data_IF_101165457205
#
_entry.id   IF_101165457205
#
_cell.length_a   1.000
_cell.length_b   1.000
_cell.length_c   1.000
_cell.angle_alpha   90.00
_cell.angle_beta   90.00
_cell.angle_gamma   90.00
#
_symmetry.space_group_name_H-M   'P 1'
#
loop_
_entity.id
_entity.type
_entity.pdbx_description
1 polymer ?
#
# COMPACT_ATOMS: atom_id res chain seq x y z
N UNK A 1 50.95 -13.41 62.37
CA UNK A 1 51.40 -14.79 62.47
C UNK A 1 51.04 -15.52 61.38
N UNK A 2 52.44 -14.47 60.57
CA UNK A 2 53.99 -15.98 60.21
C UNK A 2 53.23 -17.30 59.61
N UNK A 3 53.72 -17.61 58.97
CA UNK A 3 55.30 -17.93 58.16
C UNK A 3 55.17 -18.06 56.53
N UNK A 4 56.03 -17.65 55.96
CA UNK A 4 56.82 -18.25 55.36
C UNK A 4 56.68 -19.49 53.98
N UNK A 5 57.03 -19.73 52.68
CA UNK A 5 58.18 -19.05 51.85
C UNK A 5 58.41 -19.51 50.71
N UNK A 6 59.08 -19.11 49.53
CA UNK A 6 60.17 -19.07 48.67
C UNK A 6 60.11 -20.30 47.77
N UNK A 7 60.50 -20.53 46.34
CA UNK A 7 60.44 -20.77 45.30
C UNK A 7 62.07 -21.23 44.75
N UNK A 8 61.63 -22.07 43.40
CA UNK A 8 62.31 -22.33 42.74
C UNK A 8 61.73 -22.73 41.01
N UNK A 9 62.36 -22.42 39.94
CA UNK A 9 62.84 -22.70 38.48
C UNK A 9 62.86 -24.09 37.79
N UNK A 10 62.14 -24.19 36.67
CA UNK A 10 63.23 -24.69 35.34
C UNK A 10 63.11 -26.34 34.75
N UNK A 11 62.07 -26.05 33.33
CA UNK A 11 62.76 -26.51 32.47
C UNK A 11 63.39 -27.74 32.20
N UNK A 12 62.35 -28.83 31.34
CA UNK A 12 63.14 -29.40 29.91
C UNK A 12 63.06 -30.78 30.00
N UNK A 13 62.21 -31.87 29.01
CA UNK A 13 62.69 -33.07 27.93
C UNK A 13 62.83 -34.28 28.55
N UNK A 14 61.80 -34.69 27.39
CA UNK A 14 61.55 -35.89 27.09
C UNK A 14 62.47 -37.31 27.11
N UNK A 15 61.44 -38.13 27.43
CA UNK A 15 61.50 -39.62 26.36
C UNK A 15 60.59 -40.34 26.73
N UNK A 16 60.01 -41.02 25.69
CA UNK A 16 60.00 -42.57 24.71
C UNK A 16 59.75 -43.83 25.88
N UNK A 17 58.75 -43.99 25.63
CA UNK A 17 58.72 -45.85 25.28
C UNK A 17 57.77 -46.35 24.69
N UNK A 18 58.02 -47.17 23.57
CA UNK A 18 57.35 -47.95 22.77
C UNK A 18 56.40 -48.89 23.49
N UNK A 19 55.05 -49.61 23.06
CA UNK A 19 54.99 -50.74 23.20
C UNK A 19 54.14 -50.83 22.10
N UNK A 20 53.91 -52.03 21.65
CA UNK A 20 53.18 -52.66 20.11
C UNK A 20 52.63 -53.75 20.80
N UNK A 21 51.65 -53.80 19.30
CA UNK A 21 50.36 -55.19 19.14
C UNK A 21 50.23 -55.38 19.90
N UNK A 22 48.58 -55.55 20.16
CA UNK A 22 47.85 -56.28 19.71
C UNK A 22 46.23 -56.24 19.15
N UNK A 23 46.05 -56.90 17.98
CA UNK A 23 44.87 -57.28 17.37
C UNK A 23 43.72 -57.14 17.96
N UNK A 24 42.72 -56.18 17.20
CA UNK A 24 41.49 -56.24 17.23
C UNK A 24 40.61 -55.65 16.44
N UNK A 25 40.35 -56.09 14.90
CA UNK A 25 39.95 -55.31 13.94
C UNK A 25 38.60 -55.10 14.31
N UNK A 26 37.82 -53.93 14.38
CA UNK A 26 36.90 -53.34 14.17
C UNK A 26 36.63 -52.21 12.82
N UNK A 27 35.29 -52.24 12.37
CA UNK A 27 35.28 -51.41 11.21
C UNK A 27 35.09 -49.75 11.88
N UNK A 28 36.51 -49.18 10.96
CA UNK A 28 35.66 -47.54 11.03
C UNK A 28 34.28 -47.07 10.74
N UNK A 29 33.15 -46.89 11.30
CA UNK A 29 32.02 -46.46 10.37
C UNK A 29 33.38 -44.48 10.75
N UNK A 30 33.42 -44.26 9.67
CA UNK A 30 33.21 -42.73 9.63
C UNK A 30 31.51 -42.49 9.59
N UNK A 31 31.48 -41.78 10.64
CA UNK A 31 30.00 -41.38 10.77
C UNK A 31 30.83 -39.73 9.89
N UNK A 32 30.30 -39.40 9.28
CA UNK A 32 30.31 -38.26 8.27
C UNK A 32 29.22 -37.26 8.80
N UNK A 33 29.05 -36.44 10.10
CA UNK A 33 28.44 -35.94 10.52
C UNK A 33 27.64 -35.09 9.17
N UNK A 34 26.82 -35.31 8.03
CA UNK A 34 26.39 -34.51 7.53
C UNK A 34 25.10 -33.76 8.21
N UNK A 35 25.65 -32.68 8.95
CA UNK A 35 24.73 -31.50 9.05
C UNK A 35 23.90 -31.32 7.83
N UNK A 36 22.74 -31.73 8.01
CA UNK A 36 21.86 -31.35 6.77
C UNK A 36 21.27 -29.94 7.14
N UNK A 37 21.97 -29.14 6.75
CA UNK A 37 21.12 -27.67 6.50
C UNK A 37 19.75 -27.70 5.99
N UNK A 38 19.00 -27.76 6.39
CA UNK A 38 17.80 -27.69 5.71
C UNK A 38 17.79 -26.45 4.76
N UNK A 39 18.19 -26.92 3.72
CA UNK A 39 18.08 -25.44 2.65
C UNK A 39 16.53 -25.07 2.68
N UNK A 40 15.88 -25.04 3.81
CA UNK A 40 14.28 -24.50 3.33
C UNK A 40 14.56 -22.63 3.44
N UNK A 41 15.48 -22.29 1.94
CA UNK A 41 15.33 -20.84 1.59
C UNK A 41 14.62 -20.62 0.30
N UNK A 42 13.18 -21.06 0.04
CA UNK A 42 13.15 -20.31 -1.20
C UNK A 42 12.81 -18.97 -0.90
N UNK A 43 14.43 -17.82 -1.33
CA UNK A 43 14.44 -16.90 -0.41
C UNK A 43 13.38 -16.02 -1.49
N UNK A 44 12.81 -14.76 -1.01
CA UNK A 44 12.21 -13.58 -2.08
C UNK A 44 12.86 -13.10 -2.86
N UNK A 45 12.23 -13.12 -3.94
CA UNK A 45 13.19 -12.98 -5.36
C UNK A 45 13.08 -11.19 -5.30
N UNK A 46 13.78 -10.63 -4.33
CA UNK A 46 13.91 -9.33 -5.14
C UNK A 46 14.92 -8.96 -6.49
N UNK A 47 14.18 -8.48 -6.81
CA UNK A 47 14.74 -8.02 -8.39
C UNK A 47 14.72 -6.39 -8.76
N UNK A 48 16.05 -5.78 -8.66
CA UNK A 48 15.72 -4.72 -8.76
C UNK A 48 16.52 -4.30 -10.26
N UNK A 49 15.65 -3.38 -11.46
CA UNK A 49 15.74 -3.16 -12.32
C UNK A 49 15.62 -1.77 -12.81
N UNK A 50 16.61 -1.25 -12.82
CA UNK A 50 16.63 0.30 -12.47
C UNK A 50 16.23 1.22 -11.25
N UNK A 51 14.98 1.84 -12.23
CA UNK A 51 14.58 2.48 -11.15
C UNK A 51 13.17 2.10 -10.35
N UNK A 52 13.46 1.13 -10.98
CA UNK A 52 12.01 -0.33 -10.20
C UNK A 52 12.50 -1.88 -9.13
N UNK A 53 12.07 -1.25 -8.03
CA UNK A 53 11.90 -2.83 -7.32
C UNK A 53 11.25 -3.91 -7.22
N UNK A 54 11.28 -4.66 -7.05
CA UNK A 54 10.11 -5.58 -7.53
C UNK A 54 10.09 -7.05 -6.55
N UNK A 55 9.32 -7.19 -5.68
CA UNK A 55 9.66 -8.88 -4.82
C UNK A 55 8.47 -9.27 -5.26
N UNK A 56 9.04 -10.66 -5.88
CA UNK A 56 8.18 -12.01 -6.82
C UNK A 56 7.67 -12.59 -5.31
N UNK A 57 6.52 -13.24 -4.43
CA UNK A 57 6.06 -14.30 -3.81
C UNK A 57 6.44 -15.74 -3.76
N UNK A 58 7.25 -16.18 -3.24
CA UNK A 58 7.87 -17.84 -3.15
C UNK A 58 6.54 -18.84 -3.75
N UNK A 59 5.91 -18.50 -2.68
CA UNK A 59 4.34 -19.47 -2.06
C UNK A 59 3.15 -18.78 -2.43
N UNK A 60 2.65 -18.90 -3.70
CA UNK A 60 1.16 -18.21 -4.52
C UNK A 60 -0.10 -18.43 -3.78
N UNK A 61 0.11 -20.14 -2.42
CA UNK A 61 -1.09 -20.57 -2.52
C UNK A 61 -1.59 -20.45 -1.36
N UNK A 62 -0.41 -19.88 0.15
CA UNK A 62 -0.61 -20.15 1.29
C UNK A 62 -0.73 -18.71 2.15
N UNK A 63 -0.90 -17.43 1.24
CA UNK A 63 -1.16 -16.53 1.78
C UNK A 63 -2.14 -16.17 2.61
N UNK A 64 -3.08 -16.07 2.02
CA UNK A 64 -4.38 -16.36 2.92
C UNK A 64 -4.52 -16.60 4.40
N UNK A 65 -3.80 -18.19 4.54
CA UNK A 65 -3.77 -18.77 5.81
C UNK A 65 -3.30 -17.87 6.47
N UNK A 66 -2.45 -17.26 6.84
CA UNK A 66 -1.69 -16.88 7.97
C UNK A 66 -2.32 -15.37 8.16
N UNK A 67 -3.16 -14.73 7.52
CA UNK A 67 -3.93 -13.72 7.81
C UNK A 67 -4.97 -13.37 8.79
N UNK A 68 -4.92 -12.73 9.68
CA UNK A 68 -6.09 -12.58 10.69
C UNK A 68 -7.11 -11.48 10.36
N UNK A 69 -7.90 -11.38 9.37
CA UNK A 69 -8.84 -10.67 8.71
C UNK A 69 -9.22 -10.18 9.43
N UNK A 70 -9.53 -10.99 10.89
CA UNK A 70 -10.73 -9.86 11.97
C UNK A 70 -10.02 -8.91 12.75
N UNK A 71 -8.73 -9.12 13.18
CA UNK A 71 -7.85 -8.30 14.09
C UNK A 71 -6.69 -7.50 13.59
N UNK A 72 -7.17 -7.48 12.27
CA UNK A 72 -6.53 -6.56 11.32
C UNK A 72 -5.81 -4.91 11.79
N UNK A 73 -4.81 -4.26 12.03
CA UNK A 73 -4.59 -3.42 12.68
C UNK A 73 -4.43 -2.45 11.43
N UNK A 74 -4.65 -1.04 11.72
CA UNK A 74 -4.81 -0.33 10.99
C UNK A 74 -3.15 -0.13 10.62
N UNK A 75 -2.85 0.06 9.13
CA UNK A 75 -1.65 0.53 8.76
C UNK A 75 -1.52 1.92 8.97
N UNK A 76 -0.71 2.51 10.54
CA UNK A 76 -0.43 3.83 10.49
C UNK A 76 -0.52 4.63 9.19
N UNK A 77 -1.05 5.88 9.43
CA UNK A 77 -0.32 6.56 7.91
C UNK A 77 0.73 7.68 8.33
N UNK A 78 1.75 7.26 8.06
CA UNK A 78 3.21 8.55 8.06
C UNK A 78 2.77 9.79 8.42
N UNK A 79 3.23 10.17 9.55
CA UNK A 79 3.41 11.39 10.07
C UNK A 79 3.75 12.62 10.15
N UNK A 80 3.09 13.75 9.23
CA UNK A 80 4.08 14.77 9.55
C UNK A 80 4.25 15.57 10.39
N UNK A 81 5.69 15.94 11.16
CA UNK A 81 5.94 17.16 11.93
C UNK A 81 5.94 18.39 11.95
N UNK A 82 5.53 18.88 10.21
CA UNK A 82 5.42 20.34 9.55
C UNK A 82 3.78 20.86 10.07
N UNK A 83 3.62 22.39 10.18
CA UNK A 83 2.66 22.95 10.26
C UNK A 83 1.76 22.86 8.81
N UNK A 84 0.15 22.23 9.17
CA UNK A 84 -0.94 22.23 7.61
C UNK A 84 -0.58 22.91 7.01
N UNK A 85 -0.23 23.04 5.66
CA UNK A 85 -0.49 23.78 4.69
C UNK A 85 -2.04 24.10 4.12
N UNK A 86 -2.26 25.38 4.27
CA UNK A 86 -3.79 25.91 3.83
C UNK A 86 -3.21 26.50 2.28
N UNK A 87 -4.70 26.58 1.86
CA UNK A 87 -4.66 26.44 0.43
C UNK A 87 -4.18 28.23 -0.20
N UNK A 88 -4.85 29.00 1.31
CA UNK A 88 -3.87 29.88 0.61
C UNK A 88 -2.54 30.40 0.87
N UNK A 89 -1.57 29.08 1.73
CA UNK A 89 0.38 29.19 1.62
C UNK A 89 0.34 28.81 0.18
N UNK A 90 -0.43 27.94 -0.63
CA UNK A 90 -0.57 27.18 -1.87
C UNK A 90 -0.76 28.24 -3.12
N UNK A 91 -1.36 29.06 -2.41
CA UNK A 91 -1.18 30.25 -3.77
C UNK A 91 -0.30 31.23 -3.85
N UNK A 92 0.29 31.69 -2.72
CA UNK A 92 1.74 32.05 -2.33
C UNK A 92 2.84 31.77 -2.76
N UNK A 93 3.20 29.81 -2.63
CA UNK A 93 4.39 29.30 -3.65
C UNK A 93 4.06 29.27 -4.74
N UNK A 94 4.34 30.08 -5.71
CA UNK A 94 4.45 29.84 -6.86
C UNK A 94 3.51 28.83 -7.63
N UNK A 95 3.52 28.57 -8.70
CA UNK A 95 2.43 27.60 -9.58
C UNK A 95 3.36 26.08 -9.58
N UNK A 96 2.14 25.40 -8.64
CA UNK A 96 2.87 23.79 -8.54
C UNK A 96 3.41 23.40 -10.27
N UNK A 97 4.43 22.96 -9.84
CA UNK A 97 5.22 22.12 -11.08
C UNK A 97 4.62 20.29 -11.30
N UNK A 98 3.73 20.58 -12.40
CA UNK A 98 3.56 19.00 -13.01
C UNK A 98 5.18 18.67 -13.84
N UNK A 99 5.36 17.39 -13.27
CA UNK A 99 7.17 17.30 -14.30
C UNK A 99 6.72 16.73 -15.79
N UNK A 100 5.58 16.93 -16.33
CA UNK A 100 5.36 16.75 -17.89
C UNK A 100 3.56 17.38 -18.03
N UNK A 101 3.61 16.73 -19.86
CA UNK A 101 2.18 17.04 -19.69
C UNK A 101 1.11 16.02 -18.97
N UNK A 102 -0.20 16.59 -18.94
CA UNK A 102 -1.03 15.64 -18.51
C UNK A 102 -1.25 14.44 -19.03
N UNK A 103 -1.73 13.63 -19.13
CA UNK A 103 -1.94 11.94 -19.59
C UNK A 103 -2.89 10.90 -18.09
N UNK A 104 -3.21 10.29 -19.32
CA UNK A 104 -4.60 9.41 -18.46
C UNK A 104 -4.99 7.91 -19.60
N UNK A 105 -5.02 7.08 -18.78
CA UNK A 105 -5.67 5.66 -19.13
C UNK A 105 -6.97 5.31 -18.65
N UNK A 106 -7.86 4.79 -19.73
CA UNK A 106 -9.00 4.04 -19.38
C UNK A 106 -8.84 3.31 -18.24
N UNK A 107 -10.12 3.39 -17.62
CA UNK A 107 -10.71 2.29 -16.62
C UNK A 107 -11.51 1.13 -17.44
N UNK A 108 -11.94 0.10 -17.13
CA UNK A 108 -13.34 -0.94 -17.30
C UNK A 108 -13.98 -1.12 -16.16
N UNK A 109 -15.16 -1.45 -16.86
CA UNK A 109 -16.41 -1.51 -15.93
C UNK A 109 -16.70 -2.80 -15.27
N UNK A 110 -15.94 -3.86 -15.67
CA UNK A 110 -16.02 -5.90 -15.41
C UNK A 110 -17.80 -5.61 -15.86
N UNK A 111 -17.79 -7.24 -15.31
CA UNK A 111 -18.82 -7.62 -15.77
C UNK A 111 -20.44 -7.66 -14.64
N UNK A 112 -19.36 -7.30 -13.55
CA UNK A 112 -19.87 -7.27 -12.12
C UNK A 112 -20.68 -8.28 -11.15
N UNK A 113 -19.98 -9.74 -11.50
CA UNK A 113 -20.52 -10.54 -11.12
C UNK A 113 -20.21 -10.79 -9.66
N UNK A 114 -20.81 -11.70 -8.80
CA UNK A 114 -20.27 -11.67 -7.35
C UNK A 114 -19.55 -12.97 -7.38
N UNK A 115 -18.90 -13.14 -6.10
CA UNK A 115 -18.09 -14.48 -5.99
C UNK A 115 -17.89 -13.87 -4.15
N UNK A 116 -18.72 -13.84 -3.51
CA UNK A 116 -19.01 -13.57 -2.25
C UNK A 116 -17.92 -14.67 -1.38
N UNK A 117 -17.37 -14.20 -0.22
CA UNK A 117 -16.39 -14.97 0.72
C UNK A 117 -16.84 -14.26 1.45
N UNK A 118 -17.10 -14.84 3.14
CA UNK A 118 -16.91 -14.35 4.56
C UNK A 118 -15.65 -14.64 4.63
N UNK A 119 -14.81 -13.37 5.39
CA UNK A 119 -13.65 -13.59 5.97
C UNK A 119 -13.32 -13.14 7.61
N UNK A 120 -14.76 -12.43 8.12
CA UNK A 120 -14.88 -12.28 9.27
C UNK A 120 -16.08 -11.96 9.91
N UNK A 121 -16.84 -12.46 10.81
CA UNK A 121 -18.15 -11.91 11.07
C UNK A 121 -18.59 -10.25 10.90
N UNK A 122 -19.79 -10.32 10.55
CA UNK A 122 -20.13 -8.76 10.80
C UNK A 122 -19.83 -8.17 12.04
N UNK A 123 -19.63 -6.92 12.44
CA UNK A 123 -19.28 -5.89 13.65
C UNK A 123 -20.41 -4.63 13.16
N UNK A 124 -20.90 -4.69 14.01
CA UNK A 124 -22.36 -3.92 14.08
C UNK A 124 -21.31 -2.24 14.59
N UNK A 125 -21.34 -1.25 13.83
CA UNK A 125 -20.16 -0.06 14.32
C UNK A 125 -20.57 0.96 15.41
N UNK A 126 -19.73 0.89 16.60
CA UNK A 126 -20.43 1.69 17.56
C UNK A 126 -19.94 3.27 17.03
N UNK A 127 -20.93 3.84 17.13
CA UNK A 127 -21.43 5.24 17.16
C UNK A 127 -21.00 6.20 18.47
N UNK A 128 -19.89 6.56 18.41
CA UNK A 128 -19.66 7.50 19.78
C UNK A 128 -20.80 8.69 19.76
N UNK A 129 -20.68 9.33 20.49
CA UNK A 129 -22.11 10.46 20.65
C UNK A 129 -22.00 12.07 19.63
N UNK A 130 -22.88 12.44 19.01
CA UNK A 130 -22.74 13.44 18.29
C UNK A 130 -21.92 14.93 18.67
N UNK A 131 -20.65 14.39 17.96
CA UNK A 131 -19.55 15.68 17.54
C UNK A 131 -19.77 16.67 16.71
N UNK A 132 -20.76 17.88 16.81
CA UNK A 132 -19.63 18.91 15.50
C UNK A 132 -18.41 18.96 15.27
N UNK A 133 -17.23 18.83 14.48
CA UNK A 133 -18.43 19.55 13.22
C UNK A 133 -17.27 18.92 12.02
N UNK A 134 -17.73 18.44 10.64
CA UNK A 134 -17.22 18.74 9.41
C UNK A 134 -16.64 19.42 8.86
N UNK A 135 -15.04 19.96 9.65
CA UNK A 135 -14.28 21.02 9.49
C UNK A 135 -13.22 20.87 10.59
N UNK A 136 -11.84 20.58 10.15
CA UNK A 136 -10.81 20.37 11.20
C UNK A 136 -10.19 21.81 10.91
N UNK A 137 -8.90 22.23 12.30
CA UNK A 137 -7.89 23.34 11.90
C UNK A 137 -7.11 23.46 11.40
N UNK A 138 -6.73 22.60 9.92
CA UNK A 138 -6.91 23.01 8.66
C UNK A 138 -7.67 24.33 7.85
N UNK A 139 -8.69 24.03 8.19
CA UNK A 139 -9.32 25.05 7.01
C UNK A 139 -9.86 24.92 6.07
N UNK A 140 -10.04 23.28 6.08
CA UNK A 140 -10.10 23.15 4.90
C UNK A 140 -11.34 22.59 4.44
N UNK A 141 -12.22 22.49 3.81
CA UNK A 141 -13.89 21.82 3.72
C UNK A 141 -13.82 20.63 2.65
N UNK A 142 -14.46 19.66 3.55
CA UNK A 142 -14.14 18.65 3.06
C UNK A 142 -16.04 18.23 3.89
N UNK A 143 -16.52 16.47 3.00
CA UNK A 143 -17.37 15.93 3.78
C UNK A 143 -16.98 14.82 3.96
N UNK A 144 -17.31 13.78 4.91
CA UNK A 144 -16.86 12.22 4.61
C UNK A 144 -18.16 11.30 5.20
N UNK A 145 -18.70 10.52 4.51
CA UNK A 145 -19.39 9.91 4.19
C UNK A 145 -19.11 8.59 3.85
N UNK A 146 -19.94 7.25 4.46
CA UNK A 146 -20.05 5.96 4.49
C UNK A 146 -20.48 5.83 2.36
N UNK A 147 -19.92 5.12 1.79
CA UNK A 147 -20.25 5.06 0.16
C UNK A 147 -21.39 4.60 0.08
N UNK A 148 -21.93 3.99 0.77
CA UNK A 148 -23.46 3.61 0.66
C UNK A 148 -24.37 4.70 1.36
N UNK A 149 -25.65 4.17 0.67
CA UNK A 149 -27.19 4.87 1.25
C UNK A 149 -27.84 3.53 2.25
N UNK A 150 -28.16 4.14 3.50
CA UNK A 150 -28.90 3.96 4.23
C UNK A 150 -30.01 2.47 3.85
N UNK A 151 -29.69 1.41 3.71
CA UNK A 151 -29.82 0.34 3.40
C UNK A 151 -29.87 -0.30 1.75
N UNK A 152 -28.80 0.54 0.71
CA UNK A 152 -28.33 -0.23 -0.37
C UNK A 152 -26.89 -0.71 -0.02
N UNK A 153 -26.29 -0.87 -1.33
CA UNK A 153 -25.76 -1.57 -1.77
C UNK A 153 -24.47 -0.94 -2.61
N UNK A 154 -24.53 0.04 -2.58
CA UNK A 154 -23.88 1.16 -3.53
C UNK A 154 -22.72 1.06 -3.55
N UNK A 155 -21.73 0.24 -2.61
CA UNK A 155 -20.48 -0.06 -2.38
C UNK A 155 -19.85 -1.13 -3.41
N UNK A 156 -21.44 -2.31 -3.58
CA UNK A 156 -21.11 -3.47 -4.59
C UNK A 156 -21.08 -2.69 -6.20
N UNK A 157 -21.23 -1.48 -6.36
CA UNK A 157 -21.20 -1.33 -7.90
C UNK A 157 -20.39 -0.72 -8.62
N UNK A 158 -19.92 -0.57 -9.51
CA UNK A 158 -19.09 0.21 -10.47
C UNK A 158 -19.37 2.01 -10.12
N UNK A 159 -18.87 2.51 -9.87
CA UNK A 159 -17.09 2.52 -9.86
C UNK A 159 -16.63 2.28 -8.28
N UNK A 160 -17.77 1.82 -7.46
CA UNK A 160 -16.81 1.84 -6.32
C UNK A 160 -16.40 1.08 -6.23
N UNK A 161 -16.93 -0.24 -6.61
CA UNK A 161 -16.46 -1.79 -6.17
C UNK A 161 -15.02 -2.15 -7.41
N UNK A 162 -14.15 -0.95 -7.85
CA UNK A 162 -13.10 -1.37 -7.84
C UNK A 162 -12.00 -1.23 -6.90
N UNK A 163 -12.45 -0.17 -6.23
CA UNK A 163 -11.85 0.22 -4.82
C UNK A 163 -11.88 -1.00 -3.64
N UNK A 164 -11.09 -1.25 -3.10
CA UNK A 164 -11.05 -2.46 -1.95
C UNK A 164 -10.02 -2.18 -1.02
N UNK A 165 -10.09 -3.13 0.03
CA UNK A 165 -9.14 -3.31 1.37
C UNK A 165 -8.15 -4.07 1.24
N UNK A 166 -6.64 -4.29 1.44
CA UNK A 166 -6.03 -4.30 0.86
C UNK A 166 -5.02 -4.90 2.68
N UNK A 167 -5.23 -6.37 2.65
CA UNK A 167 -4.78 -7.10 4.27
C UNK A 167 -3.02 -7.32 3.69
N UNK A 168 -1.74 -7.52 4.83
CA UNK A 168 -0.78 -7.83 4.62
C UNK A 168 0.03 -8.01 6.28
N UNK A 169 0.84 -8.86 6.26
CA UNK A 169 1.12 -9.21 7.16
C UNK A 169 2.98 -8.18 7.41
N UNK A 170 3.01 -7.19 8.61
CA UNK A 170 4.19 -7.16 9.08
C UNK A 170 4.61 -7.62 10.24
N UNK A 171 5.29 -8.67 10.11
CA UNK A 171 6.37 -9.56 11.22
C UNK A 171 4.68 -10.55 11.18
N UNK A 172 4.32 -11.25 12.29
CA UNK A 172 3.06 -11.78 12.29
C UNK A 172 1.79 -11.53 12.94
N UNK A 173 2.28 -9.88 12.83
CA UNK A 173 0.65 -9.04 12.45
C UNK A 173 -0.01 -8.65 11.32
N UNK A 174 -1.18 -8.87 11.30
CA UNK A 174 -2.08 -8.36 10.20
C UNK A 174 -2.41 -6.90 9.84
N UNK A 175 -2.23 -6.48 9.17
CA UNK A 175 -2.26 -4.84 8.68
C UNK A 175 -3.52 -5.10 7.73
N UNK A 176 -4.36 -3.19 7.71
CA UNK A 176 -4.63 -2.93 6.60
C UNK A 176 -4.51 -1.78 5.89
N UNK A 177 -4.74 -1.71 4.75
CA UNK A 177 -4.39 -0.39 3.77
C UNK A 177 -5.72 -0.58 2.79
N UNK A 178 -5.66 0.86 2.20
CA UNK A 178 -6.73 0.58 1.35
C UNK A 178 -5.83 0.87 -0.22
N UNK A 179 -7.00 0.11 -1.17
CA UNK A 179 -6.28 -0.14 -2.47
C UNK A 179 -7.23 -0.20 -3.72
N UNK A 180 -6.97 0.24 -5.21
CA UNK A 180 -7.87 0.00 -5.88
C UNK A 180 -7.02 -0.46 -7.28
N UNK A 181 -8.24 -1.23 -8.11
CA UNK A 181 -7.66 -1.73 -9.31
C UNK A 181 -7.40 -0.51 -10.17
N UNK A 182 -6.85 -0.59 -11.48
CA UNK A 182 -6.43 0.10 -12.42
C UNK A 182 -5.74 -0.46 -13.31
N UNK A 183 -5.75 -1.72 -13.51
CA UNK A 183 -6.28 -2.88 -14.70
C UNK A 183 -7.11 -3.90 -14.34
N UNK A 184 -7.16 -5.01 -15.31
CA UNK A 184 -7.56 -6.39 -14.54
C UNK A 184 -7.34 -7.11 -13.55
N UNK A 185 -5.85 -6.79 -13.79
CA UNK A 185 -5.52 -7.49 -12.62
C UNK A 185 -4.02 -6.80 -11.26
N UNK A 186 -4.43 -5.63 -12.20
CA UNK A 186 -3.07 -4.98 -11.34
C UNK A 186 -4.04 -3.86 -10.19
N UNK A 187 -2.97 -3.65 -9.16
CA UNK A 187 -4.21 -3.23 -7.94
C UNK A 187 -2.75 -1.96 -7.82
N UNK A 188 -3.35 -0.62 -7.73
CA UNK A 188 -2.43 0.34 -6.73
C UNK A 188 -2.62 0.81 -5.42
N UNK A 189 -1.14 0.91 -4.78
CA UNK A 189 -1.61 1.35 -3.11
C UNK A 189 -0.86 2.19 -2.57
N UNK A 190 0.01 3.09 -1.50
CA UNK A 190 0.36 3.72 -1.07
C UNK A 190 2.28 2.70 -1.06
N UNK A 191 3.14 3.17 -1.27
CA UNK A 191 4.71 2.08 -0.91
C UNK A 191 4.37 1.97 0.61
N UNK A 192 4.26 2.56 1.33
CA UNK A 192 4.48 2.28 3.06
C UNK A 192 3.18 1.32 3.19
N UNK A 193 2.11 0.57 2.60
CA UNK A 193 1.84 -0.33 2.16
C UNK A 193 2.27 -1.57 2.13
N UNK A 194 3.47 -1.69 1.49
CA UNK A 194 4.28 -2.72 0.82
C UNK A 194 5.61 -2.98 1.21
N UNK A 195 6.16 -1.13 1.33
CA UNK A 195 7.76 -1.56 1.96
C UNK A 195 7.94 -0.90 3.02
N UNK A 196 9.11 -0.84 3.36
CA UNK A 196 9.26 0.10 4.46
C UNK A 196 10.56 0.48 3.98
N UNK A 197 10.37 2.41 4.23
CA UNK A 197 10.74 3.21 3.41
C UNK A 197 12.62 3.00 4.00
N UNK A 198 13.30 3.04 2.93
CA UNK A 198 14.46 3.26 3.01
C UNK A 198 15.27 2.11 4.40
N UNK A 199 14.37 0.97 4.62
CA UNK A 199 14.86 -0.16 5.21
C UNK A 199 15.19 -1.29 4.24
N UNK A 200 14.87 -1.40 2.77
CA UNK A 200 15.12 -2.28 2.23
C UNK A 200 14.46 -3.59 2.48
N UNK A 201 13.42 -3.44 3.24
CA UNK A 201 12.02 -4.49 3.19
C UNK A 201 11.13 -4.32 2.83
N UNK A 202 10.59 -5.70 1.62
CA UNK A 202 9.09 -5.28 1.75
C UNK A 202 8.36 -6.32 2.91
N UNK A 203 7.31 -6.05 2.85
CA UNK A 203 5.82 -6.56 3.74
C UNK A 203 5.64 -7.97 3.18
N UNK A 204 5.00 -8.77 3.64
CA UNK A 204 4.15 -10.15 3.42
C UNK A 204 3.00 -10.30 2.58
N UNK A 205 2.37 -11.44 2.16
CA UNK A 205 1.12 -11.68 2.09
C UNK A 205 0.02 -10.60 1.81
N UNK A 206 0.55 -10.12 0.68
CA UNK A 206 -0.74 -9.21 0.10
C UNK A 206 -2.06 -9.67 -0.08
N UNK A 207 -2.93 -9.28 0.37
CA UNK A 207 -4.48 -9.83 -0.03
C UNK A 207 -5.58 -8.62 -0.16
N UNK A 208 -5.60 -8.88 -1.66
CA UNK A 208 -7.04 -7.19 -2.16
C UNK A 208 -8.39 -8.03 -2.08
N UNK A 209 -9.26 -7.09 -1.29
CA UNK A 209 -10.81 -7.42 -1.68
C UNK A 209 -11.14 -6.02 -2.04
N UNK A 210 -11.86 -6.45 -3.14
CA UNK A 210 -12.50 -5.56 -3.69
C UNK A 210 -13.85 -5.13 -3.46
N UNK A 211 -14.73 -4.46 -2.80
CA UNK A 211 -15.91 -3.73 -2.13
C UNK A 211 -15.92 -4.58 -1.32
N UNK A 212 -15.02 -4.94 -0.16
CA UNK A 212 -14.94 -5.09 0.96
C UNK A 212 -15.93 -4.36 1.86
N UNK A 213 -16.94 -5.58 2.44
CA UNK A 213 -17.77 -5.16 3.66
C UNK A 213 -18.43 -5.66 4.37
N UNK A 214 -17.99 -5.27 5.82
CA UNK A 214 -18.11 -5.61 7.11
C UNK A 214 -17.77 -7.26 7.26
N UNK A 215 -16.81 -7.79 6.64
CA UNK A 215 -16.36 -8.78 6.58
C UNK A 215 -16.37 -9.77 5.80
N UNK A 216 -17.36 -8.89 4.85
CA UNK A 216 -17.59 -10.24 3.21
C UNK A 216 -16.81 -9.67 2.27
N UNK A 217 -16.25 -10.22 1.72
CA UNK A 217 -15.25 -9.90 0.44
C UNK A 217 -16.36 -10.35 -1.16
N UNK A 218 -17.12 -9.54 -1.68
CA UNK A 218 -18.44 -9.89 -2.80
C UNK A 218 -17.61 -10.04 -3.76
N UNK A 219 -16.33 -9.61 -4.22
CA UNK A 219 -15.77 -9.94 -5.49
C UNK A 219 -14.77 -10.55 -5.16
N UNK A 220 -14.77 -11.22 -4.30
CA UNK A 220 -13.75 -12.76 -4.36
C UNK A 220 -12.12 -11.51 -3.57
N UNK A 221 -11.56 -13.01 -2.99
CA UNK A 221 -10.27 -12.49 -2.23
C UNK A 221 -9.27 -12.82 -3.03
N UNK A 222 -8.04 -11.86 -3.20
CA UNK A 222 -7.22 -11.93 -4.72
C UNK A 222 -6.49 -11.56 -3.81
N UNK A 223 -5.10 -12.91 -3.89
CA UNK A 223 -3.84 -12.99 -3.44
C UNK A 223 -2.49 -12.00 -4.53
N UNK A 224 -1.55 -11.14 -3.89
CA UNK A 224 -0.70 -10.64 -5.09
C UNK A 224 0.44 -11.57 -5.28
N UNK A 225 0.64 -11.76 -6.90
CA UNK A 225 2.04 -12.28 -7.50
C UNK A 225 3.21 -12.06 -6.68
N UNK A 226 2.98 -10.56 -6.96
CA UNK A 226 4.33 -9.86 -6.69
C UNK A 226 3.76 -8.09 -5.55
N UNK A 227 4.82 -7.54 -5.60
CA UNK A 227 4.70 -6.39 -5.30
C UNK A 227 6.14 -5.20 -5.41
N UNK A 228 5.63 -4.22 -6.64
CA UNK A 228 6.78 -3.18 -7.42
C UNK A 228 6.29 -2.06 -6.38
N UNK A 229 7.51 -1.20 -6.39
CA UNK A 229 8.04 0.35 -5.39
C UNK A 229 9.23 0.54 -6.93
N UNK A 230 8.76 1.96 -6.63
CA UNK A 230 10.33 2.75 -7.14
C UNK A 230 11.69 2.22 -6.21
N UNK A 231 12.77 2.18 -6.28
CA UNK A 231 13.95 1.69 -5.86
C UNK A 231 14.41 2.85 -5.17
N UNK A 232 14.06 4.22 -5.68
CA UNK A 232 13.95 5.44 -4.20
C UNK A 232 13.69 5.06 -3.10
N UNK A 233 12.25 4.71 -3.31
CA UNK A 233 11.48 4.42 -2.18
C UNK A 233 11.88 3.39 -1.07
N UNK A 234 12.68 2.27 -1.93
CA UNK A 234 13.02 1.48 -1.30
C UNK A 234 14.33 1.75 -0.63
N UNK A 235 15.02 2.58 -1.44
CA UNK A 235 16.63 2.97 -0.54
C UNK A 235 15.89 4.05 0.33
N UNK A 236 15.06 4.58 0.39
CA UNK A 236 14.85 5.93 1.02
C UNK A 236 15.83 6.71 0.38
N UNK A 237 15.81 7.31 -0.89
CA UNK A 237 16.29 8.22 -1.54
C UNK A 237 15.22 9.20 -2.51
N UNK A 238 13.47 8.90 -2.33
CA UNK A 238 12.80 9.39 -2.56
C UNK A 238 12.70 10.74 -2.43
N UNK A 239 12.50 11.73 -3.08
CA UNK A 239 12.38 13.16 -3.46
C UNK A 239 11.41 13.27 -2.32
N UNK A 240 11.78 14.00 -0.87
CA UNK A 240 10.59 13.72 0.56
C UNK A 240 11.02 15.15 1.09
N UNK A 241 10.05 15.84 1.69
CA UNK A 241 10.21 17.54 2.53
C UNK A 241 9.72 16.77 3.86
N UNK A 242 9.50 15.47 4.01
CA UNK A 242 9.72 14.78 4.95
C UNK A 242 10.07 13.35 4.91
N UNK A 243 11.46 12.71 5.31
CA UNK A 243 11.78 11.34 4.51
C UNK A 243 10.78 10.31 5.40
N UNK A 244 10.22 9.33 4.09
CA UNK A 244 9.68 8.52 4.74
C UNK A 244 8.03 9.11 5.22
N UNK A 245 7.65 10.09 4.73
CA UNK A 245 6.27 10.59 4.93
C UNK A 245 5.64 11.45 4.41
N UNK A 246 6.38 12.73 3.93
CA UNK A 246 6.23 13.50 2.91
C UNK A 246 6.99 13.26 1.53
N UNK A 247 6.67 12.11 1.10
CA UNK A 247 7.21 11.73 -0.23
C UNK A 247 6.43 11.47 -1.07
N UNK A 248 7.26 12.02 -2.44
CA UNK A 248 6.25 12.08 -3.71
C UNK A 248 6.09 10.49 -4.72
N UNK A 249 6.81 9.72 -4.42
CA UNK A 249 6.66 8.04 -4.50
C UNK A 249 6.37 7.21 -3.98
N UNK A 250 5.44 7.77 -2.46
CA UNK A 250 4.96 6.76 -2.12
C UNK A 250 3.98 6.12 -2.86
N UNK A 251 4.19 5.39 -3.38
CA UNK A 251 3.27 4.60 -4.49
C UNK A 251 3.60 3.18 -4.93
N UNK A 252 2.40 2.34 -4.80
CA UNK A 252 3.80 1.11 -5.39
C UNK A 252 2.01 -0.02 -6.66
N UNK A 253 2.74 -0.89 -7.01
CA UNK A 253 1.60 -1.63 -7.86
C UNK A 253 1.62 -2.88 -7.40
N UNK A 254 0.56 -3.50 -7.68
CA UNK A 254 0.33 -5.15 -6.86
C UNK A 254 0.11 -5.24 -8.42
N UNK A 255 0.72 -7.06 -8.68
CA UNK A 255 -0.22 -7.83 -9.31
C UNK A 255 -0.36 -8.89 -8.88
N UNK A 256 -2.00 -9.27 -9.25
CA UNK A 256 -2.58 -10.26 -8.55
C UNK A 256 -2.49 -11.00 -9.28
N UNK A 257 -2.61 -12.34 -8.71
CA UNK A 257 -3.10 -14.36 -8.83
C UNK A 257 -4.31 -14.06 -9.78
N UNK A 258 -4.32 -14.58 -10.91
CA UNK A 258 -5.56 -15.13 -11.57
C UNK A 258 -6.02 -16.06 -11.07
N UNK A 259 -7.73 -16.18 -10.84
CA UNK A 259 -8.70 -17.39 -9.97
C UNK A 259 -9.57 -18.04 -11.49
N UNK A 260 -9.02 -19.11 -11.72
CA UNK A 260 -9.66 -19.79 -13.29
C UNK A 260 -9.20 -19.29 -14.44
N UNK A 261 -8.23 -18.34 -14.31
CA UNK A 261 -7.86 -17.63 -15.51
C UNK A 261 -8.01 -16.17 -15.53
N UNK A 262 -9.46 -15.86 -14.67
CA UNK A 262 -9.82 -14.38 -14.89
C UNK A 262 -8.69 -13.75 -13.60
N UNK A 263 -8.87 -12.39 -13.54
CA UNK A 263 -8.57 -11.47 -12.64
C UNK A 263 -9.85 -10.92 -11.75
N UNK A 264 -9.26 -10.13 -10.80
CA UNK A 264 -10.35 -9.21 -10.36
C UNK A 264 -11.45 -8.22 -10.37
N UNK A 265 -10.18 -7.62 -11.72
CA UNK A 265 -11.02 -6.43 -12.67
C UNK A 265 -12.35 -7.37 -13.47
N UNK A 266 -11.92 -8.05 -14.14
CA UNK A 266 -12.60 -9.04 -14.95
C UNK A 266 -14.32 -8.71 -14.95
N UNK A 267 -14.40 -8.86 -13.07
CA UNK A 267 -15.37 -8.58 -12.31
C UNK A 267 -16.10 -6.88 -11.99
N UNK A 268 -15.08 -7.00 -11.22
CA UNK A 268 -14.92 -5.60 -10.17
C UNK A 268 -14.94 -3.97 -11.19
N UNK A 269 -14.23 -4.39 -12.38
CA UNK A 269 -13.96 -3.45 -13.21
C UNK A 269 -12.62 -2.60 -12.58
N UNK A 270 -11.73 -1.23 -13.09
CA UNK A 270 -11.00 -0.95 -12.70
C UNK A 270 -11.04 0.44 -12.87
N UNK A 271 -10.29 1.35 -12.24
CA UNK A 271 -10.22 2.57 -12.35
C UNK A 271 -9.14 3.09 -13.85
N UNK A 272 -9.27 4.17 -14.17
CA UNK A 272 -8.30 4.82 -15.29
C UNK A 272 -7.66 5.47 -14.01
N UNK A 273 -6.20 5.48 -14.40
CA UNK A 273 -5.24 6.63 -13.96
C UNK A 273 -4.55 7.40 -14.63
N UNK A 274 -4.79 8.97 -14.27
CA UNK A 274 -4.08 10.03 -14.63
C UNK A 274 -2.87 10.34 -14.11
N UNK A 275 -1.90 10.95 -14.79
CA UNK A 275 -0.59 11.58 -14.13
C UNK A 275 -0.52 13.09 -14.55
N UNK A 276 0.65 13.67 -13.61
CA UNK A 276 1.09 15.06 -14.06
C UNK A 276 -0.13 16.24 -14.23
N UNK A 277 -0.81 15.97 -13.19
CA UNK A 277 -1.39 17.25 -13.12
C UNK A 277 -3.25 16.86 -13.53
N UNK A 278 -3.58 15.56 -14.64
CA UNK A 278 -5.14 14.94 -15.10
C UNK A 278 -6.07 15.48 -14.13
N UNK A 279 -6.47 16.38 -14.59
CA UNK A 279 -8.04 17.12 -13.94
C UNK A 279 -7.60 18.14 -13.21
N UNK A 280 -6.46 18.88 -12.95
CA UNK A 280 -6.11 19.71 -12.05
C UNK A 280 -6.09 21.26 -12.64
N UNK A 281 -6.15 22.53 -12.48
CA UNK A 281 -5.98 23.77 -12.95
C UNK A 281 -4.73 23.88 -13.06
N UNK A 282 -4.35 25.20 -13.83
CA UNK A 282 -3.05 25.47 -13.87
C UNK A 282 -2.67 26.04 -12.65
N UNK A 283 -3.04 26.31 -11.28
CA UNK A 283 -3.15 26.73 -9.97
C UNK A 283 -2.75 25.47 -9.39
N UNK A 284 -3.09 24.37 -9.74
CA UNK A 284 -3.27 22.94 -9.02
C UNK A 284 -4.25 22.50 -7.93
N UNK A 285 -5.14 23.55 -8.64
CA UNK A 285 -6.66 23.06 -7.55
C UNK A 285 -7.15 22.23 -8.52
N UNK A 286 -8.13 21.05 -7.56
CA UNK A 286 -9.15 20.49 -8.21
C UNK A 286 -10.13 19.88 -7.28
N UNK A 287 -11.05 19.16 -7.67
CA UNK A 287 -11.74 18.10 -6.56
C UNK A 287 -11.32 17.03 -6.42
N UNK A 288 -11.30 16.50 -5.51
CA UNK A 288 -10.80 14.82 -4.97
C UNK A 288 -11.80 14.55 -4.62
N UNK A 289 -12.27 13.31 -4.72
CA UNK A 289 -12.77 11.81 -4.22
C UNK A 289 -12.43 10.89 -3.42
N UNK A 290 -11.79 10.95 -2.24
CA UNK A 290 -10.87 10.17 -1.59
C UNK A 290 -12.21 8.64 -1.40
N UNK A 291 -11.64 7.76 -1.72
CA UNK A 291 -11.97 6.62 -1.21
C UNK A 291 -11.43 5.30 -0.39
N UNK A 292 -11.77 4.80 0.88
CA UNK A 292 -10.71 3.92 1.73
C UNK A 292 -11.63 3.24 3.00
N UNK A 293 -10.83 2.56 3.16
CA UNK A 293 -11.36 1.93 4.72
C UNK A 293 -10.23 2.02 6.37
N UNK A 294 -10.61 3.68 6.41
CA UNK A 294 -9.62 4.22 7.88
C UNK A 294 -10.49 3.02 9.16
N UNK A 295 -9.67 2.75 9.90
CA UNK A 295 -10.27 2.13 10.95
C UNK A 295 -10.53 2.77 11.78
N UNK A 296 -10.71 4.22 12.10
CA UNK A 296 -11.35 4.69 12.80
C UNK A 296 -13.16 5.18 12.85
N UNK A 297 -12.96 4.58 11.57
CA UNK A 297 -14.44 5.12 10.99
C UNK A 297 -15.04 3.52 10.62
N UNK A 298 -16.38 3.41 11.50
CA UNK A 298 -16.93 1.38 11.30
C UNK A 298 -15.81 0.48 11.34
N UNK A 299 -15.04 1.15 12.30
CA UNK A 299 -13.65 -0.01 12.48
C UNK A 299 -12.57 -0.59 11.54
N UNK A 300 -13.12 0.23 10.42
CA UNK A 300 -12.83 0.05 8.57
C UNK A 300 -13.32 -1.36 8.46
N UNK A 301 -14.37 -1.71 8.75
CA UNK A 301 -15.43 -2.08 7.73
C UNK A 301 -16.56 -1.68 7.09
N UNK A 302 -16.91 -0.90 6.85
CA UNK A 302 -17.29 -0.05 5.31
C UNK A 302 -16.41 0.58 4.69
N UNK A 303 -16.43 0.84 3.46
CA UNK A 303 -15.88 1.72 2.60
C UNK A 303 -16.35 3.38 2.70
N UNK A 304 -15.57 3.92 3.03
CA UNK A 304 -15.88 5.64 3.06
C UNK A 304 -15.18 6.09 1.71
N UNK A 305 -16.10 7.25 1.47
CA UNK A 305 -15.78 8.55 0.29
C UNK A 305 -15.67 10.05 1.73
N UNK A 306 -14.62 10.58 1.10
CA UNK A 306 -14.66 11.80 1.23
C UNK A 306 -14.56 12.80 0.47
N UNK A 307 -15.00 13.70 0.32
CA UNK A 307 -14.88 14.69 -1.07
C UNK A 307 -14.20 16.62 -0.46
N UNK A 308 -13.45 16.82 -1.11
CA UNK A 308 -12.77 17.96 -0.72
C UNK A 308 -12.14 18.54 -1.65
N UNK A 309 -12.46 19.76 -1.71
CA UNK A 309 -11.19 20.66 -2.21
C UNK A 309 -10.02 20.08 -2.10
N UNK A 310 -9.36 20.29 -3.24
CA UNK A 310 -7.79 19.62 -3.55
C UNK A 310 -6.91 20.49 -3.56
N UNK A 311 -5.25 21.09 -3.66
CA UNK A 311 -4.81 21.64 -4.19
C UNK A 311 -2.86 20.76 -4.26
N UNK A 312 -1.93 20.74 -5.01
CA UNK A 312 -0.48 20.52 -4.88
C UNK A 312 0.26 22.16 -4.22
N UNK A 313 0.72 21.06 -3.23
CA UNK A 313 1.68 22.01 -2.46
C UNK A 313 3.21 21.52 -3.16
N UNK A 314 3.83 22.68 -3.44
CA UNK A 314 4.79 22.32 -3.98
C UNK A 314 6.33 22.23 -2.68
N UNK A 315 5.76 23.00 -1.80
CA UNK A 315 6.84 22.82 0.12
C UNK A 315 6.27 21.26 0.77
N UNK A 316 5.59 20.55 0.33
CA UNK A 316 5.24 19.09 0.52
C UNK A 316 5.17 17.87 -0.67
N UNK A 317 6.58 17.99 -1.70
CA UNK A 317 7.41 17.16 -2.30
C UNK A 317 5.83 17.29 -3.37
N UNK A 318 5.07 18.37 -3.88
CA UNK A 318 4.02 18.17 -4.92
C UNK A 318 3.13 17.44 -4.47
N UNK A 319 2.63 16.68 -3.20
CA UNK A 319 1.63 16.01 -2.90
C UNK A 319 0.34 17.12 -2.97
N UNK A 320 -1.02 16.75 -3.40
CA UNK A 320 -2.23 16.74 -3.48
C UNK A 320 -2.56 16.94 -1.36
N UNK A 321 -3.21 17.95 -1.46
CA UNK A 321 -3.53 18.04 -0.15
C UNK A 321 -5.17 18.38 0.26
N UNK A 322 -5.45 17.63 0.95
CA UNK A 322 -7.29 17.80 0.98
C UNK A 322 -7.64 17.90 2.58
N UNK A 323 -8.54 18.05 2.81
CA UNK A 323 -9.47 17.89 4.12
C UNK A 323 -10.00 16.62 4.22
N UNK A 324 -9.47 15.79 5.31
CA UNK A 324 -10.15 14.44 5.54
C UNK A 324 -10.63 14.09 6.88
N UNK A 325 -11.11 13.32 6.89
CA UNK A 325 -11.84 12.83 8.77
C UNK A 325 -11.21 11.52 8.41
N UNK A 326 -10.92 10.64 7.67
CA UNK A 326 -10.01 9.24 7.36
C UNK A 326 -8.68 9.19 8.28
N UNK A 327 -8.27 8.26 8.51
CA UNK A 327 -7.05 7.71 9.63
C UNK A 327 -6.47 6.67 8.98
N UNK A 328 -5.69 6.05 9.68
CA UNK A 328 -4.81 4.35 9.38
C UNK A 328 -5.90 3.52 8.97
N UNK A 329 -5.08 3.23 7.89
CA UNK A 329 -6.14 2.16 7.49
C UNK A 329 -6.43 2.53 5.65
N UNK A 330 -6.82 4.00 5.96
CA UNK A 330 -7.03 4.58 4.19
C UNK A 330 -5.86 4.73 3.17
N UNK A 331 -4.64 4.93 3.79
CA UNK A 331 -3.49 4.28 3.51
C UNK A 331 -3.55 4.06 2.14
N UNK A 332 -3.44 4.37 0.98
CA UNK A 332 -3.12 3.67 -0.30
C UNK A 332 -4.31 3.71 -0.90
N UNK A 333 -5.76 4.47 -0.87
CA UNK A 333 -6.36 4.63 -1.13
C UNK A 333 -6.87 5.37 -2.13
N UNK A 334 -7.55 5.09 -3.14
CA UNK A 334 -7.51 5.78 -4.25
C UNK A 334 -8.06 7.32 -4.12
N UNK A 335 -7.61 8.80 -4.74
CA UNK A 335 -7.88 9.74 -5.00
C UNK A 335 -8.29 9.96 -6.51
N UNK A 336 -9.53 10.36 -6.78
CA UNK A 336 -10.08 10.60 -7.96
C UNK A 336 -10.91 11.78 -8.40
N UNK A 337 -10.50 11.80 -9.78
CA UNK A 337 -11.11 13.17 -10.62
C UNK A 337 -12.41 12.63 -10.95
N UNK A 338 -13.35 12.97 -11.07
CA UNK A 338 -14.16 12.74 -11.46
C UNK A 338 -15.23 11.46 -11.82
N UNK A 339 -15.13 10.86 -10.39
CA UNK A 339 -15.67 9.81 -9.97
C UNK A 339 -17.46 9.87 -9.69
N UNK A 340 -17.91 8.61 -10.37
CA UNK A 340 -18.95 8.34 -10.54
C UNK A 340 -19.63 8.03 -12.16
N UNK A 341 -21.12 7.85 -12.02
CA UNK A 341 -21.85 7.39 -13.49
C UNK A 341 -21.91 8.77 -14.34
N UNK A 342 -21.41 9.75 -15.90
CA UNK A 342 -21.71 10.49 -16.65
C UNK A 342 -23.32 10.11 -16.50
N UNK A 343 -23.61 11.13 -16.68
CA UNK A 343 -24.96 11.83 -17.37
C UNK A 343 -25.35 12.08 -18.88
N UNK A 344 -26.59 11.23 -19.56
CA UNK A 344 -26.56 11.88 -20.84
C UNK A 344 -26.48 13.18 -21.18
N UNK A 345 -25.55 13.40 -22.05
CA UNK A 345 -25.01 14.79 -22.50
C UNK A 345 -26.59 15.25 -23.58
N UNK A 346 -26.46 16.66 -23.61
CA UNK A 346 -27.54 17.15 -24.32
C UNK A 346 -27.30 18.44 -24.59
N UNK A 347 -27.07 19.31 -26.06
CA UNK A 347 -25.99 20.57 -26.11
C UNK A 347 -25.39 20.75 -24.78
N UNK A 348 -24.10 20.06 -24.53
CA UNK A 348 -23.24 20.28 -23.71
C UNK A 348 -21.98 19.19 -23.76
N UNK A 349 -20.59 19.63 -23.26
CA UNK A 349 -20.04 18.62 -23.07
C UNK A 349 -18.81 18.78 -21.70
N UNK A 350 -17.86 17.63 -21.70
CA UNK A 350 -17.60 17.24 -20.02
C UNK A 350 -16.38 18.34 -20.36
N UNK A 351 -15.84 18.90 -21.38
CA UNK A 351 -14.81 19.75 -21.36
C UNK A 351 -13.43 19.03 -21.31
N UNK A 352 -12.54 19.88 -20.55
CA UNK A 352 -10.84 19.20 -20.48
C UNK A 352 -10.67 17.80 -19.58
N UNK A 353 -10.06 16.69 -20.18
CA UNK A 353 -9.97 16.35 -18.76
C UNK A 353 -11.31 15.12 -18.46
N UNK A 354 -12.05 14.79 -19.81
CA UNK A 354 -13.15 14.08 -19.47
C UNK A 354 -13.45 12.61 -18.85
N UNK A 355 -12.01 12.10 -19.00
CA UNK A 355 -12.35 10.83 -18.58
C UNK A 355 -12.43 10.53 -16.90
N UNK A 356 -13.47 9.76 -16.80
CA UNK A 356 -13.99 9.55 -15.11
C UNK A 356 -14.02 8.33 -14.79
N UNK A 357 -13.61 8.40 -13.45
CA UNK A 357 -13.10 7.14 -12.07
C UNK A 357 -11.47 7.17 -12.67
N UNK A 358 -11.25 8.05 -12.48
CA UNK A 358 -9.43 8.56 -12.61
C UNK A 358 -8.93 8.90 -11.72
N UNK A 359 -7.75 7.66 -10.96
CA UNK A 359 -7.02 8.09 -9.81
C UNK A 359 -6.20 8.48 -10.17
N UNK A 360 -5.69 9.90 -9.42
CA UNK A 360 -4.49 10.66 -10.10
C UNK A 360 -3.77 11.13 -8.53
N UNK A 361 -4.08 10.46 -7.25
CA UNK A 361 -3.15 9.79 -6.60
C UNK A 361 -3.53 8.65 -5.51
N UNK A 362 -2.52 8.69 -4.44
CA UNK A 362 -2.77 7.55 -3.33
C UNK A 362 -3.00 8.03 -1.88
N UNK A 363 -3.77 8.04 -1.15
CA UNK A 363 -3.68 8.35 0.48
C UNK A 363 -2.32 8.27 0.86
N UNK A 364 -1.28 8.93 1.07
CA UNK A 364 0.44 8.81 1.35
C UNK A 364 0.25 9.10 2.93
N UNK A 365 -0.25 9.89 3.69
CA UNK A 365 0.17 10.71 4.93
C UNK A 365 -1.05 11.46 5.62
N UNK A 366 -0.81 11.77 6.51
CA UNK A 366 -1.63 12.73 7.35
C UNK A 366 -1.27 12.66 8.98
N UNK A 367 -2.07 14.11 9.61
CA UNK A 367 -1.99 14.84 11.02
C UNK A 367 -2.07 13.43 12.11
N UNK A 368 -0.68 13.67 12.75
CA UNK A 368 -1.34 12.79 14.71
C UNK A 368 -2.27 13.64 15.45
N UNK A 369 -2.61 14.89 15.20
CA UNK A 369 -3.49 15.67 16.02
C UNK A 369 -4.67 15.97 14.90
N UNK A 370 -5.89 14.69 15.85
CA UNK A 370 -7.30 14.56 14.93
C UNK A 370 -7.97 15.74 14.94
N UNK A 371 -7.58 16.68 15.49
CA UNK A 371 -8.16 17.69 14.98
C UNK A 371 -8.08 19.01 13.63
N UNK A 372 -6.82 18.62 13.69
CA UNK A 372 -6.32 19.28 11.67
C UNK A 372 -6.99 18.53 10.67
N UNK A 373 -7.25 17.65 10.70
CA UNK A 373 -8.08 16.49 9.35
C UNK A 373 -8.06 17.57 8.40
N UNK A 374 -6.64 16.63 7.71
CA UNK A 374 -6.04 16.84 6.69
C UNK A 374 -5.21 16.04 6.59
N UNK A 375 -4.87 15.03 5.02
CA UNK A 375 -4.73 14.36 4.18
C UNK A 375 -3.59 14.53 3.14
N UNK A 376 -2.56 14.34 2.84
CA UNK A 376 -1.48 13.97 1.72
C UNK A 376 -1.57 12.98 0.95
N UNK A 377 -1.76 13.17 -0.49
CA UNK A 377 -2.08 12.12 -1.38
C UNK A 377 -0.38 12.22 -1.99
N UNK A 378 0.29 11.13 -2.45
CA UNK A 378 1.50 11.02 -3.57
C UNK A 378 0.77 10.94 -4.93
N UNK A 379 1.54 11.92 -6.12
CA UNK A 379 0.81 12.47 -7.17
C UNK A 379 0.96 11.10 -8.17
N UNK A 380 0.48 10.75 -8.61
CA UNK A 380 0.85 9.95 -10.14
C UNK A 380 1.47 11.04 -10.89
N UNK A 381 2.76 10.13 -11.66
CA UNK A 381 3.71 11.04 -12.27
C UNK A 381 3.90 10.30 -13.62
N UNK A 382 4.45 10.87 -14.90
CA UNK A 382 5.19 9.71 -15.64
C UNK A 382 6.76 9.35 -15.06
N UNK A 383 7.22 9.72 -13.87
CA UNK A 383 8.54 9.40 -13.37
C UNK A 383 8.05 8.14 -12.11
N UNK A 384 6.18 7.90 -11.92
CA UNK A 384 6.36 7.12 -10.94
C UNK A 384 5.12 5.60 -11.34
N UNK A 385 4.20 6.63 -11.60
CA UNK A 385 3.03 5.41 -11.69
C UNK A 385 3.32 4.79 -13.72
N UNK A 386 3.35 5.44 -14.53
CA UNK A 386 3.89 5.03 -15.85
C UNK A 386 4.93 4.46 -15.42
N UNK A 387 5.73 4.29 -15.10
CA UNK A 387 7.21 2.68 -15.41
C UNK A 387 6.95 1.98 -14.49
N UNK A 388 6.06 1.88 -13.08
CA UNK A 388 5.43 0.75 -12.12
C UNK A 388 4.33 -0.16 -13.05
N UNK A 389 3.57 0.87 -13.89
CA UNK A 389 2.74 -0.11 -14.37
C UNK A 389 3.20 -0.32 -15.74
N UNK A 390 4.32 0.16 -16.52
CA UNK A 390 4.71 -0.62 -17.79
C UNK A 390 5.41 -1.79 -17.31
N UNK A 391 6.45 -1.85 -16.24
CA UNK A 391 7.26 -2.98 -15.62
C UNK A 391 6.55 -3.96 -15.23
N UNK A 392 4.96 -4.32 -14.73
CA UNK A 392 4.67 -4.96 -14.58
C UNK A 392 3.50 -5.75 -15.48
N UNK A 393 3.16 -4.59 -16.65
CA UNK A 393 2.47 -4.81 -17.60
C UNK A 393 3.82 -5.90 -18.86
N UNK A 394 4.92 -5.42 -18.96
CA UNK A 394 6.03 -6.03 -19.49
C UNK A 394 5.65 -7.66 -19.44
N UNK A 395 6.03 -7.89 -17.70
CA UNK A 395 6.40 -9.08 -17.15
C UNK A 395 4.80 -10.21 -16.70
N UNK A 396 3.85 -9.47 -17.19
CA UNK A 396 2.08 -10.32 -16.55
C UNK A 396 1.47 -9.49 -17.60
N UNK A 397 1.53 -9.30 -19.08
CA UNK A 397 0.66 -8.45 -20.17
C UNK A 397 -0.50 -9.45 -19.90
N UNK A 398 -1.03 -10.59 -18.91
CA UNK A 398 -2.58 -10.54 -19.30
C UNK A 398 -2.91 -10.01 -17.99
N UNK A 399 -2.66 -10.10 -17.25
CA UNK A 399 -3.03 -8.54 -16.30
C UNK A 399 -3.24 -7.13 -16.61
N UNK A 400 -2.89 -7.35 -17.42
CA UNK A 400 -2.99 -5.56 -18.13
C UNK A 400 -4.24 -5.77 -19.55
#
# INVERSE_FOLDING_TARGET
MSTNGRPHTKRRIARSQEIDMNRTGHQLILIASISLISTSAHAQQIKIQGNITQITMPEQKLQRATLDFKNALPMPLPRPSVAPASLTDSMLYGPPRFPGNPGAERGGTGDGKLRPVQLAPASAPSQPGVEPQEFGTSNHPFTTNRVNANGDNTQYYYPFRAAGKLFFNIGSATYVCSASLIKPGIVVTAAHCVANFGQQQFYSNWVFTPAYSNGTAPYGVWNAASATVLTSYYNGTDPCAQPGVICQDDVAVLVLIPQGGSYAGNSAGWFGYGWNGYGFTPSGTTLINQLGYPVALDGGGLMQRNDSQGFVASGSSNNTIIGSLMTGGSSGGPWHVNLGMAPVLNGTSFGSAPARNTVVGVTSWGYTDPSIKQQGASPFTSGNIVPLVNNVCTSSPAAC
#
